data_IF_339290386900
#
_entry.id   IF_339290386900
#
_cell.length_a   1.000
_cell.length_b   1.000
_cell.length_c   1.000
_cell.angle_alpha   90.00
_cell.angle_beta   90.00
_cell.angle_gamma   90.00
#
_symmetry.space_group_name_H-M   'P 1'
#
loop_
_entity.id
_entity.type
_entity.pdbx_description
1 polymer ?
#
# COMPACT_ATOMS: atom_id res chain seq x y z
N UNK A 1 21.63 23.67 21.19
CA UNK A 1 21.29 22.38 21.22
C UNK A 1 19.43 22.38 21.86
N UNK A 2 18.50 21.31 20.58
CA UNK A 2 17.53 21.08 20.70
C UNK A 2 17.26 20.38 22.36
N UNK A 3 16.28 20.58 22.64
CA UNK A 3 15.77 19.50 24.13
C UNK A 3 15.04 18.58 23.21
N UNK A 4 15.88 17.04 23.68
CA UNK A 4 15.38 15.81 23.84
C UNK A 4 14.26 15.96 24.24
N UNK A 5 12.88 15.26 23.16
CA UNK A 5 11.83 14.92 24.05
C UNK A 5 11.79 13.74 24.93
N UNK A 6 12.33 13.68 25.77
CA UNK A 6 12.12 12.14 26.56
C UNK A 6 10.99 11.73 26.86
N UNK A 7 9.83 12.38 27.10
CA UNK A 7 8.71 11.96 27.52
C UNK A 7 7.48 11.48 26.46
N UNK A 8 6.82 10.98 25.94
CA UNK A 8 5.66 10.50 25.30
C UNK A 8 4.33 11.39 25.84
N UNK A 9 4.21 12.81 24.41
CA UNK A 9 2.79 13.20 24.85
C UNK A 9 1.48 12.64 24.47
N UNK A 10 1.34 11.14 24.20
CA UNK A 10 0.29 10.27 24.06
C UNK A 10 -0.05 9.72 25.68
N UNK A 11 -1.03 9.61 25.71
CA UNK A 11 -2.07 9.26 27.42
C UNK A 11 -1.27 7.28 27.21
N UNK A 12 -1.44 6.51 25.71
CA UNK A 12 -1.46 5.44 25.76
C UNK A 12 -0.39 5.30 24.52
N UNK A 13 -0.09 4.05 24.45
CA UNK A 13 1.00 3.70 22.83
C UNK A 13 -0.61 3.49 21.62
N UNK A 14 0.20 3.12 21.19
CA UNK A 14 -0.61 2.89 19.68
C UNK A 14 -1.65 1.54 19.80
N UNK A 15 -2.65 2.14 19.43
CA UNK A 15 -4.18 0.72 19.36
C UNK A 15 -4.16 0.50 18.37
N UNK A 16 -3.37 -0.63 17.98
CA UNK A 16 -3.41 -1.31 16.83
C UNK A 16 -3.95 -2.51 16.01
N UNK A 17 -5.10 -3.03 17.07
CA UNK A 17 -6.38 -3.93 16.93
C UNK A 17 -7.30 -3.10 16.83
N UNK A 18 -7.54 -2.00 16.60
CA UNK A 18 -8.86 -1.39 16.49
C UNK A 18 -8.91 -0.54 14.90
N UNK A 19 -10.23 -0.17 14.63
CA UNK A 19 -10.64 0.18 13.13
C UNK A 19 -10.09 1.30 13.15
N UNK A 20 -10.04 1.80 11.60
CA UNK A 20 -9.89 3.50 11.04
C UNK A 20 -10.97 4.21 11.47
N UNK A 21 -10.19 4.94 11.86
CA UNK A 21 -11.54 6.49 11.48
C UNK A 21 -11.33 6.71 10.04
N UNK A 22 -12.45 7.64 9.72
CA UNK A 22 -12.80 8.12 8.45
C UNK A 22 -11.47 8.79 7.46
N UNK A 23 -10.55 9.67 8.73
CA UNK A 23 -9.30 9.97 7.84
C UNK A 23 -8.34 9.34 7.53
N UNK A 24 -8.47 7.96 8.68
CA UNK A 24 -7.43 7.23 9.01
C UNK A 24 -7.83 6.16 7.32
N UNK A 25 -9.10 5.70 6.96
CA UNK A 25 -9.49 5.16 5.89
C UNK A 25 -8.91 6.08 4.52
N UNK A 26 -9.31 7.39 3.90
CA UNK A 26 -8.65 8.23 3.27
C UNK A 26 -7.48 8.58 3.23
N UNK A 27 -6.30 8.32 3.97
CA UNK A 27 -5.20 8.00 4.29
C UNK A 27 -4.51 6.88 3.33
N UNK A 28 -5.12 5.82 3.82
CA UNK A 28 -5.35 3.97 2.81
C UNK A 28 -6.00 4.25 1.65
N UNK A 29 -6.92 4.90 1.13
CA UNK A 29 -7.35 5.22 0.00
C UNK A 29 -6.14 6.30 -0.75
N UNK A 30 -5.50 6.82 -0.11
CA UNK A 30 -4.28 7.99 -0.96
C UNK A 30 -3.09 7.03 -1.23
N UNK A 31 -2.69 6.10 -0.24
CA UNK A 31 -2.07 4.85 -0.62
C UNK A 31 -2.15 3.61 -1.32
N UNK A 32 -3.24 3.39 -1.54
CA UNK A 32 -3.65 3.07 -3.18
C UNK A 32 -3.37 3.04 -4.08
N UNK A 33 -2.68 5.04 -4.53
CA UNK A 33 -2.57 5.70 -5.35
C UNK A 33 -1.23 4.53 -6.04
N UNK A 34 -0.21 5.07 -4.47
CA UNK A 34 1.11 4.55 -4.88
C UNK A 34 1.10 3.02 -5.53
N UNK A 35 0.76 1.88 -5.06
CA UNK A 35 0.60 0.46 -5.63
C UNK A 35 -0.11 0.19 -6.54
N UNK A 36 -1.05 1.16 -6.73
CA UNK A 36 -1.78 0.66 -8.05
C UNK A 36 -3.44 0.25 -7.31
N UNK A 37 -3.31 -0.05 -6.17
CA UNK A 37 -4.20 -0.62 -6.17
C UNK A 37 -5.90 0.27 -5.86
N UNK A 38 -5.77 1.60 -6.58
CA UNK A 38 -7.25 2.30 -6.66
C UNK A 38 -7.75 2.11 -8.06
N UNK A 39 -7.70 0.92 -8.52
CA UNK A 39 -7.90 -0.13 -10.11
C UNK A 39 -9.24 -1.27 -9.36
N UNK A 40 -8.59 -1.56 -8.41
CA UNK A 40 -9.47 -3.03 -7.84
C UNK A 40 -10.80 -2.50 -7.81
N UNK A 41 -11.98 -3.38 -7.67
CA UNK A 41 -13.22 -2.93 -7.60
C UNK A 41 -13.78 -2.80 -5.87
N UNK A 42 -12.88 -2.85 -5.51
CA UNK A 42 -13.13 -3.01 -3.99
C UNK A 42 -12.68 -1.23 -3.71
N UNK A 43 -12.10 -0.45 -4.44
CA UNK A 43 -12.11 0.83 -4.29
C UNK A 43 -14.35 2.02 -4.15
N UNK A 44 -14.12 2.63 -3.62
CA UNK A 44 -12.93 3.34 -2.94
C UNK A 44 -13.00 2.33 -0.80
N UNK A 45 -13.08 1.27 -0.88
CA UNK A 45 -13.63 0.51 0.34
C UNK A 45 -12.77 -0.14 0.92
N UNK A 46 -11.57 0.20 0.17
CA UNK A 46 -10.44 0.22 0.61
C UNK A 46 -9.69 0.46 1.89
N UNK A 47 -9.28 -0.20 2.93
CA UNK A 47 -9.28 0.09 5.00
C UNK A 47 -10.12 0.01 5.72
N UNK A 48 -11.40 -0.12 5.03
CA UNK A 48 -12.70 0.13 5.99
C UNK A 48 -12.63 -1.38 6.57
N UNK A 49 -12.43 -1.89 6.56
CA UNK A 49 -11.49 -3.39 7.11
C UNK A 49 -10.24 -3.68 8.00
N UNK A 50 -9.71 -2.95 7.79
CA UNK A 50 -8.30 -2.87 8.25
C UNK A 50 -8.39 -2.47 9.79
N UNK A 51 -7.57 -3.08 10.59
CA UNK A 51 -6.60 -2.19 11.91
C UNK A 51 -6.02 -1.67 11.62
N UNK A 52 -5.95 -0.45 12.71
CA UNK A 52 -4.78 0.59 12.40
C UNK A 52 -2.97 -0.03 12.22
N UNK A 53 -3.04 -1.53 12.72
CA UNK A 53 -1.81 -1.78 12.73
C UNK A 53 -1.84 -2.82 10.80
N UNK A 54 -2.58 -3.17 10.51
CA UNK A 54 -3.07 -3.77 8.66
C UNK A 54 -2.46 -2.62 8.10
N UNK A 55 -3.65 -1.51 8.12
CA UNK A 55 -3.13 -0.30 7.69
C UNK A 55 -1.95 0.69 7.71
N UNK A 56 -1.12 0.77 8.85
CA UNK A 56 0.02 1.09 8.26
C UNK A 56 1.12 0.66 7.78
N UNK A 57 1.17 -1.44 8.10
CA UNK A 57 1.89 -1.48 7.22
C UNK A 57 1.60 -1.40 5.47
N UNK A 58 0.04 -1.35 5.46
CA UNK A 58 -0.30 -1.39 3.87
C UNK A 58 0.45 -0.04 3.29
N UNK A 59 0.27 1.18 4.63
CA UNK A 59 0.91 2.57 3.35
C UNK A 59 2.20 2.41 3.95
N UNK A 60 2.85 1.53 4.60
CA UNK A 60 4.23 1.89 4.45
C UNK A 60 4.91 0.90 3.00
N UNK A 61 4.15 -0.53 2.94
CA UNK A 61 4.32 -1.16 1.71
C UNK A 61 3.99 -0.45 0.33
N UNK A 62 3.43 0.28 0.14
CA UNK A 62 2.64 0.94 -0.61
C UNK A 62 3.28 1.99 -0.98
N UNK A 63 4.32 2.97 0.29
CA UNK A 63 5.41 3.86 -0.36
C UNK A 63 7.06 3.21 -0.47
N UNK A 64 6.51 2.14 -0.42
CA UNK A 64 8.29 1.62 -0.36
C UNK A 64 8.36 0.92 -1.84
N UNK A 65 7.27 -0.06 -2.31
CA UNK A 65 7.19 -0.02 -3.45
C UNK A 65 7.30 1.10 -4.61
N UNK A 66 6.50 2.28 -4.29
CA UNK A 66 6.35 3.28 -5.20
C UNK A 66 7.91 3.59 -5.55
N UNK A 67 8.88 3.99 -4.03
CA UNK A 67 9.99 4.77 -4.19
C UNK A 67 11.04 3.60 -4.72
N UNK A 68 10.71 2.17 -4.71
CA UNK A 68 11.73 0.77 -5.51
C UNK A 68 11.34 0.99 -7.41
N UNK A 69 10.09 0.91 -7.58
CA UNK A 69 9.85 1.23 -8.56
C UNK A 69 10.28 2.58 -9.75
N UNK A 70 10.17 3.58 -8.65
CA UNK A 70 11.13 4.83 -8.89
C UNK A 70 12.52 4.66 -9.61
N UNK A 71 13.33 4.43 -7.75
CA UNK A 71 14.31 4.01 -8.20
C UNK A 71 15.12 3.22 -10.03
N UNK A 72 14.08 2.47 -9.89
CA UNK A 72 14.45 1.42 -11.00
C UNK A 72 14.21 1.89 -12.46
N UNK A 73 13.03 2.32 -12.55
CA UNK A 73 12.67 3.51 -13.47
C UNK A 73 13.89 4.81 -13.25
N UNK A 74 14.58 5.08 -12.64
CA UNK A 74 15.41 6.03 -13.21
C UNK A 74 16.88 5.56 -13.63
N UNK A 75 17.43 4.31 -12.68
CA UNK A 75 18.42 3.86 -13.63
C UNK A 75 18.14 3.33 -14.95
N UNK A 76 16.98 2.83 -15.33
CA UNK A 76 16.75 2.20 -16.71
C UNK A 76 16.75 3.65 -17.48
N UNK A 77 16.96 4.45 -16.96
CA UNK A 77 16.78 5.59 -18.27
C UNK A 77 15.71 6.92 -18.09
N UNK A 78 14.74 6.49 -17.25
CA UNK A 78 13.42 7.17 -17.46
C UNK A 78 13.54 8.86 -17.22
N UNK A 79 13.11 9.65 -17.41
CA UNK A 79 12.89 11.23 -17.39
C UNK A 79 12.31 10.94 -16.36
N UNK A 80 13.17 11.86 -15.37
CA UNK A 80 13.07 12.56 -13.93
C UNK A 80 11.52 12.56 -13.52
N UNK A 81 10.83 13.76 -14.68
CA UNK A 81 9.81 14.33 -14.23
C UNK A 81 8.65 13.34 -14.79
N UNK A 82 8.82 12.16 -15.01
CA UNK A 82 8.02 11.06 -15.22
C UNK A 82 7.78 10.37 -14.11
N UNK A 83 5.89 9.84 -14.02
CA UNK A 83 5.49 9.67 -12.63
C UNK A 83 5.37 7.53 -12.81
N UNK A 84 5.73 7.22 -12.33
CA UNK A 84 5.74 5.79 -12.26
C UNK A 84 4.18 5.35 -12.05
N UNK A 85 4.07 4.34 -13.20
CA UNK A 85 2.59 3.71 -13.05
C UNK A 85 2.79 2.50 -12.72
N UNK A 86 2.09 2.18 -11.27
CA UNK A 86 2.36 0.98 -10.53
C UNK A 86 0.83 -0.04 -11.26
N UNK A 87 1.62 -1.09 -11.20
CA UNK A 87 0.52 -2.56 -11.11
C UNK A 87 -0.01 -2.71 -9.89
N UNK A 88 -1.17 -3.09 -9.51
CA UNK A 88 -2.12 -3.62 -8.49
C UNK A 88 -1.35 -4.43 -7.62
N UNK A 89 -1.43 -4.20 -6.85
CA UNK A 89 -0.32 -5.25 -5.71
C UNK A 89 -1.06 -6.37 -5.10
N UNK A 90 -2.40 -6.50 -4.79
CA UNK A 90 -2.91 -7.45 -4.31
C UNK A 90 -3.80 -8.56 -5.18
N UNK A 91 -3.29 -8.21 -6.70
CA UNK A 91 -3.94 -8.86 -7.94
C UNK A 91 -2.51 -10.30 -7.63
N UNK A 92 -1.38 -9.95 -7.77
CA UNK A 92 -0.28 -10.46 -7.39
C UNK A 92 -0.50 -11.72 -6.20
N UNK A 93 -1.26 -11.93 -5.93
CA UNK A 93 -1.13 -12.69 -4.95
C UNK A 93 -1.96 -13.69 -4.95
N UNK A 94 -2.80 -14.32 -5.52
CA UNK A 94 -3.54 -15.35 -6.27
C UNK A 94 -3.34 -15.50 -7.60
N UNK A 95 -2.27 -16.74 -7.60
CA UNK A 95 -2.35 -18.04 -8.41
C UNK A 95 -1.41 -18.90 -8.54
N UNK A 96 -1.35 -19.02 -6.45
CA UNK A 96 0.03 -20.12 -6.05
C UNK A 96 -0.74 -21.25 -5.55
N UNK A 97 -1.70 -22.00 -5.97
CA UNK A 97 -2.04 -23.53 -5.81
C UNK A 97 -3.76 -23.59 -6.31
N UNK A 98 -3.13 -24.94 -7.04
CA UNK A 98 -4.32 -25.89 -7.13
C UNK A 98 -5.09 -26.02 -8.80
N UNK A 99 -4.30 -27.27 -9.48
CA UNK A 99 -5.65 -27.73 -10.29
C UNK A 99 -5.83 -27.33 -11.69
N UNK A 100 -5.42 -27.72 -12.91
CA UNK A 100 -6.26 -27.98 -13.97
C UNK A 100 -5.25 -27.68 -15.57
N UNK A 101 -4.69 -28.60 -15.97
CA UNK A 101 -4.53 -29.25 -17.20
C UNK A 101 -5.37 -29.13 -18.34
N UNK A 102 -5.62 -29.07 -19.39
CA UNK A 102 -6.36 -29.69 -21.09
C UNK A 102 -6.91 -27.86 -21.12
N UNK A 103 -7.29 -27.58 -21.99
CA UNK A 103 -6.93 -27.96 -23.56
C UNK A 103 -6.53 -26.58 -24.59
N UNK A 104 -6.05 -27.38 -25.79
CA UNK A 104 -6.01 -26.46 -26.96
C UNK A 104 -7.15 -26.46 -27.51
N UNK A 105 -6.68 -25.45 -28.80
CA UNK A 105 -8.08 -25.21 -30.04
C UNK A 105 -9.42 -24.39 -29.64
N UNK A 106 -9.71 -23.15 -30.33
CA UNK A 106 -9.20 -23.73 -32.20
C UNK A 106 -9.09 -21.62 -32.14
#
# INVERSE_FOLDING_TARGET
KLPDVTRSLRPSGPQEDVELSEFQVELIQLASQLNGDHVLNGYPDIGRTMTVGQANQYAEDAVARFLEAGRAALRAGANESAIVTMRPSLTSRTVGGGSGSYAESS
#
